data_IF_529563108682
#
_entry.id   IF_529563108682
#
_cell.length_a   1.000
_cell.length_b   1.000
_cell.length_c   1.000
_cell.angle_alpha   90.00
_cell.angle_beta   90.00
_cell.angle_gamma   90.00
#
_symmetry.space_group_name_H-M   'P 1'
#
loop_
_entity.id
_entity.type
_entity.pdbx_description
1 polymer ?
#
# COMPACT_ATOMS: atom_id res chain seq x y z
N UNK A 1 20.41 -43.31 0.17
CA UNK A 1 21.48 -42.84 -0.93
C UNK A 1 21.44 -41.35 -0.70
N UNK A 2 22.73 -40.81 -0.26
CA UNK A 2 22.27 -39.39 0.40
C UNK A 2 22.86 -38.44 -0.58
N UNK A 3 21.68 -37.71 -1.05
CA UNK A 3 22.02 -37.38 -2.53
C UNK A 3 22.82 -35.64 -1.97
N UNK A 4 24.10 -35.68 -1.51
CA UNK A 4 24.97 -34.60 -1.40
C UNK A 4 25.17 -33.39 -2.22
N UNK A 5 24.75 -34.24 -4.21
CA UNK A 5 24.73 -33.65 -4.83
C UNK A 5 23.80 -32.11 -4.97
N UNK A 6 22.57 -32.45 -4.52
CA UNK A 6 21.08 -31.43 -4.68
C UNK A 6 21.62 -30.16 -3.51
N UNK A 7 22.25 -30.44 -2.32
CA UNK A 7 22.59 -29.37 -2.01
C UNK A 7 23.66 -28.93 -1.95
N UNK A 8 24.31 -28.96 -3.09
CA UNK A 8 25.50 -27.98 -3.42
C UNK A 8 24.71 -26.97 -4.79
N UNK A 9 23.86 -27.81 -6.00
CA UNK A 9 23.00 -27.53 -6.68
C UNK A 9 22.68 -26.28 -6.54
N UNK A 10 21.87 -26.47 -5.68
CA UNK A 10 20.74 -25.48 -5.65
C UNK A 10 21.79 -23.59 -5.10
N UNK A 11 22.46 -23.17 -4.58
CA UNK A 11 23.57 -22.25 -4.39
C UNK A 11 24.26 -22.38 -5.45
N UNK A 12 24.72 -23.18 -6.41
CA UNK A 12 26.16 -22.80 -7.57
C UNK A 12 24.40 -22.23 -8.41
N UNK A 13 23.51 -22.60 -9.02
CA UNK A 13 22.44 -22.55 -9.52
C UNK A 13 22.02 -20.81 -9.38
N UNK A 14 21.89 -20.63 -7.79
CA UNK A 14 21.32 -18.74 -7.73
C UNK A 14 22.65 -18.35 -7.97
N UNK A 15 23.93 -18.68 -7.95
CA UNK A 15 25.05 -17.68 -8.44
C UNK A 15 25.01 -17.61 -9.74
N UNK A 16 24.68 -18.39 -10.49
CA UNK A 16 24.59 -18.56 -11.71
C UNK A 16 24.30 -17.45 -12.43
N UNK A 17 22.59 -17.72 -12.03
CA UNK A 17 21.57 -16.81 -12.63
C UNK A 17 21.66 -15.40 -12.23
N UNK A 18 22.74 -15.27 -10.66
CA UNK A 18 23.26 -13.48 -10.33
C UNK A 18 24.17 -13.19 -11.66
N UNK A 19 24.93 -13.95 -11.97
CA UNK A 19 26.00 -13.67 -12.51
C UNK A 19 25.16 -13.74 -14.06
N UNK A 20 24.59 -14.59 -14.44
CA UNK A 20 23.83 -14.08 -16.06
C UNK A 20 23.32 -13.07 -15.91
N UNK A 21 22.46 -12.23 -15.05
CA UNK A 21 21.80 -11.12 -14.84
C UNK A 21 22.89 -9.94 -15.25
N UNK A 22 23.53 -9.89 -14.13
CA UNK A 22 25.11 -8.88 -14.33
C UNK A 22 25.47 -8.54 -15.49
N UNK A 23 25.96 -10.00 -16.16
CA UNK A 23 26.62 -9.70 -17.45
C UNK A 23 25.54 -9.42 -18.81
N UNK A 24 24.16 -9.55 -18.60
CA UNK A 24 23.09 -9.26 -19.68
C UNK A 24 23.10 -7.31 -19.47
N UNK A 25 23.26 -7.15 -18.44
CA UNK A 25 23.55 -5.43 -18.15
C UNK A 25 24.64 -4.45 -18.44
N UNK A 26 25.65 -5.58 -18.87
CA UNK A 26 27.06 -5.49 -18.81
C UNK A 26 27.05 -5.44 -20.55
N UNK A 27 26.51 -5.48 -21.32
CA UNK A 27 26.48 -5.48 -22.92
C UNK A 27 25.68 -4.67 -23.48
N UNK A 28 24.23 -3.64 -22.64
CA UNK A 28 23.85 -2.51 -23.18
C UNK A 28 24.11 -1.52 -23.01
N UNK A 29 25.50 -1.13 -22.38
CA UNK A 29 25.55 0.20 -22.26
C UNK A 29 26.82 0.37 -22.74
N UNK A 30 27.23 0.46 -24.34
CA UNK A 30 28.69 0.70 -24.37
C UNK A 30 28.41 2.94 -25.30
N UNK A 31 28.93 3.67 -24.38
CA UNK A 31 28.98 4.94 -24.97
C UNK A 31 30.49 5.21 -25.46
N UNK A 32 30.97 5.25 -26.49
CA UNK A 32 32.23 5.87 -26.78
C UNK A 32 32.59 7.45 -25.31
N UNK A 33 33.17 7.55 -24.79
CA UNK A 33 34.43 8.69 -24.85
C UNK A 33 34.97 9.00 -23.82
N UNK A 34 36.32 8.77 -24.29
CA UNK A 34 37.46 9.39 -22.71
C UNK A 34 37.30 9.93 -21.49
N UNK A 35 37.94 9.49 -20.82
CA UNK A 35 38.93 10.10 -19.57
C UNK A 35 38.11 10.73 -18.55
N UNK A 36 39.12 10.56 -16.86
CA UNK A 36 39.39 10.63 -15.88
C UNK A 36 38.82 11.33 -14.77
N UNK A 37 39.23 10.30 -13.60
CA UNK A 37 38.97 10.65 -12.17
C UNK A 37 37.47 11.40 -10.96
N UNK A 38 37.38 10.89 -10.45
CA UNK A 38 36.60 11.34 -9.43
C UNK A 38 35.27 9.78 -8.86
N UNK A 39 35.47 9.53 -7.46
CA UNK A 39 35.10 8.98 -6.92
C UNK A 39 33.63 9.62 -6.46
N UNK A 40 32.88 8.88 -6.71
CA UNK A 40 31.71 8.67 -5.91
C UNK A 40 31.01 7.30 -5.76
N UNK A 41 30.79 6.66 -4.98
CA UNK A 41 30.03 5.45 -4.76
C UNK A 41 28.31 6.02 -4.55
N UNK A 42 27.42 6.33 -5.52
CA UNK A 42 25.87 6.41 -5.73
C UNK A 42 25.60 4.88 -5.24
N UNK A 43 25.09 5.51 -4.00
CA UNK A 43 24.27 4.53 -3.59
C UNK A 43 23.16 3.72 -4.83
N UNK A 44 23.40 2.89 -4.32
CA UNK A 44 22.02 2.24 -5.08
C UNK A 44 20.61 2.43 -4.72
N UNK A 45 20.12 3.45 -4.93
CA UNK A 45 18.80 3.43 -4.54
C UNK A 45 18.09 2.44 -5.32
N UNK A 46 17.33 1.89 -4.88
CA UNK A 46 16.58 1.00 -5.82
C UNK A 46 15.46 1.74 -6.21
N UNK A 47 15.34 2.06 -7.21
CA UNK A 47 14.73 2.86 -8.99
C UNK A 47 13.52 2.37 -7.89
N UNK A 48 12.45 3.50 -7.69
CA UNK A 48 11.13 3.39 -7.67
C UNK A 48 10.77 2.93 -9.18
N UNK A 49 10.48 1.49 -9.29
CA UNK A 49 10.33 1.39 -11.30
C UNK A 49 9.02 2.47 -10.97
N UNK A 50 8.62 3.12 -11.41
CA UNK A 50 7.50 4.43 -11.92
C UNK A 50 6.23 3.19 -12.79
N UNK A 51 6.02 1.85 -12.00
CA UNK A 51 4.68 1.64 -12.35
C UNK A 51 3.48 2.24 -11.89
N UNK A 52 2.70 1.63 -13.74
CA UNK A 52 1.52 2.68 -13.67
C UNK A 52 0.68 1.89 -12.48
N UNK A 53 -0.24 3.26 -11.69
CA UNK A 53 -0.88 2.29 -10.19
C UNK A 53 -2.23 2.05 -11.02
N UNK A 54 -1.69 0.14 -10.83
CA UNK A 54 -3.55 -0.09 -10.70
C UNK A 54 -4.50 -0.63 -9.72
N UNK A 55 -4.69 0.52 -8.71
CA UNK A 55 -5.78 0.62 -7.99
C UNK A 55 -5.52 1.99 -7.53
N UNK A 56 -6.47 2.62 -7.12
CA UNK A 56 -6.82 3.99 -5.93
C UNK A 56 -7.46 4.02 -5.04
N UNK A 57 -7.33 4.09 -4.04
CA UNK A 57 -7.94 4.11 -2.85
C UNK A 57 -8.46 5.49 -2.98
N UNK A 58 -10.05 5.56 -2.59
CA UNK A 58 -10.83 6.48 -2.69
C UNK A 58 -11.41 6.78 -0.79
N UNK A 59 -11.45 7.90 -0.37
CA UNK A 59 -11.89 8.14 0.82
C UNK A 59 -13.80 9.01 -0.19
N UNK A 60 -14.79 8.62 0.63
CA UNK A 60 -16.12 8.87 0.63
C UNK A 60 -16.65 9.79 1.86
N UNK A 61 -17.09 11.14 1.48
CA UNK A 61 -18.31 11.47 3.13
C UNK A 61 -18.96 12.37 2.52
N UNK A 62 -20.15 12.31 3.16
CA UNK A 62 -21.42 13.43 2.59
C UNK A 62 -20.52 14.89 2.69
N UNK A 63 -19.29 15.41 3.10
CA UNK A 63 -19.28 16.68 3.30
C UNK A 63 -17.68 16.61 3.67
N UNK A 64 -16.54 17.85 3.24
CA UNK A 64 -15.39 17.80 3.84
C UNK A 64 -15.75 18.73 4.11
N UNK A 65 -16.47 19.90 4.58
CA UNK A 65 -17.02 20.79 5.81
C UNK A 65 -18.08 19.62 7.16
N UNK A 66 -16.78 19.88 8.53
CA UNK A 66 -17.59 18.94 9.58
C UNK A 66 -17.70 19.98 10.44
N UNK A 67 -19.02 19.75 11.26
CA UNK A 67 -18.76 20.52 12.85
C UNK A 67 -18.32 20.05 13.81
N UNK A 68 -18.23 21.29 14.61
CA UNK A 68 -17.27 20.62 15.78
C UNK A 68 -17.80 19.36 16.93
N UNK A 69 -17.57 18.89 17.22
CA UNK A 69 -18.06 17.42 18.41
C UNK A 69 -19.31 16.63 17.47
N UNK A 70 -19.88 16.74 16.03
CA UNK A 70 -20.42 16.08 15.61
C UNK A 70 -19.70 14.86 14.58
N UNK A 71 -20.23 13.97 15.10
CA UNK A 71 -19.57 12.40 13.49
C UNK A 71 -20.23 12.28 12.30
N UNK A 72 -19.06 12.28 11.84
CA UNK A 72 -19.68 12.20 10.26
C UNK A 72 -19.30 10.76 9.68
N UNK A 73 -19.71 10.67 8.78
CA UNK A 73 -19.15 8.92 8.10
C UNK A 73 -18.12 8.97 7.09
N UNK A 74 -16.93 8.57 7.54
CA UNK A 74 -16.11 8.22 6.31
C UNK A 74 -16.08 7.12 5.91
N UNK A 75 -16.17 7.07 4.64
CA UNK A 75 -15.48 5.26 4.08
C UNK A 75 -14.56 5.85 2.93
N UNK A 76 -13.72 4.36 3.15
CA UNK A 76 -12.59 3.96 2.50
C UNK A 76 -13.12 3.08 1.33
N UNK A 77 -13.07 3.49 0.10
CA UNK A 77 -12.96 2.39 -1.18
C UNK A 77 -11.58 2.01 -2.03
N UNK A 78 -11.59 1.01 -2.62
CA UNK A 78 -10.47 0.62 -3.49
C UNK A 78 -11.39 0.33 -4.97
N UNK A 79 -10.79 1.11 -5.81
CA UNK A 79 -11.29 1.51 -7.37
C UNK A 79 -9.97 0.61 -8.21
N UNK A 80 -10.37 -0.35 -8.73
CA UNK A 80 -9.26 -0.80 -9.87
C UNK A 80 -9.03 -0.24 -11.18
N UNK A 81 -7.95 -0.12 -11.43
CA UNK A 81 -7.82 0.09 -12.53
C UNK A 81 -7.84 -0.83 -14.11
N UNK A 82 -7.09 -1.98 -13.20
CA UNK A 82 -7.44 -3.22 -13.96
C UNK A 82 -7.75 -4.25 -13.17
N UNK A 83 -8.28 -5.23 -13.77
CA UNK A 83 -8.71 -6.71 -13.70
C UNK A 83 -7.43 -7.65 -12.86
N UNK A 84 -7.95 -8.24 -12.09
CA UNK A 84 -6.72 -8.98 -10.86
C UNK A 84 -8.10 -9.43 -10.41
N UNK A 85 -6.49 -10.23 -9.15
CA UNK A 85 -7.22 -11.36 -8.41
C UNK A 85 -6.49 -11.36 -6.68
N UNK A 86 -7.05 -10.43 -5.81
CA UNK A 86 -6.85 -9.93 -4.96
C UNK A 86 -6.33 -11.26 -3.50
N UNK A 87 -5.51 -11.25 -3.36
CA UNK A 87 -4.57 -11.86 -1.87
C UNK A 87 -4.61 -11.47 -0.54
N UNK A 88 -4.31 -9.98 -0.29
CA UNK A 88 -4.10 -9.25 0.86
C UNK A 88 -4.61 -7.42 0.39
N UNK A 89 -5.25 -7.41 1.59
CA UNK A 89 -4.52 -5.79 1.88
C UNK A 89 -4.60 -5.65 2.85
N UNK A 90 -3.49 -5.20 3.39
CA UNK A 90 -3.43 -4.23 4.35
C UNK A 90 -3.32 -2.67 4.29
N UNK A 91 -4.34 -2.17 4.99
CA UNK A 91 -4.63 -1.11 4.93
C UNK A 91 -4.17 0.32 5.90
N UNK A 92 -3.94 1.25 5.75
CA UNK A 92 -3.21 1.92 7.50
C UNK A 92 -3.71 3.46 6.69
N UNK A 93 -5.03 3.82 7.86
CA UNK A 93 -5.34 5.14 6.97
C UNK A 93 -4.49 6.31 8.68
N UNK A 94 -4.00 7.07 7.95
CA UNK A 94 -3.23 8.54 9.36
C UNK A 94 -4.46 9.12 10.18
N UNK A 95 -4.33 9.55 11.20
CA UNK A 95 -4.87 10.84 11.32
C UNK A 95 -4.49 10.99 12.54
N UNK A 96 -4.72 12.39 13.41
CA UNK A 96 -4.42 12.51 14.19
C UNK A 96 -5.37 12.61 15.46
N UNK A 97 -4.77 12.02 16.58
CA UNK A 97 -6.11 12.01 17.76
C UNK A 97 -5.82 12.93 18.79
N UNK A 98 -5.21 14.03 18.29
CA UNK A 98 -5.27 15.19 19.36
C UNK A 98 -6.39 15.89 18.79
N UNK A 99 -6.90 15.95 17.49
CA UNK A 99 -7.68 16.84 17.02
C UNK A 99 -9.01 15.81 16.40
N UNK A 100 -9.23 15.07 16.36
CA UNK A 100 -10.15 14.36 15.89
C UNK A 100 -10.32 12.94 16.78
N UNK A 101 -11.38 12.63 16.60
CA UNK A 101 -11.97 10.92 17.54
C UNK A 101 -11.85 10.30 16.62
N UNK A 102 -11.52 8.73 16.29
CA UNK A 102 -12.25 7.83 15.33
C UNK A 102 -13.12 7.17 16.27
N UNK A 103 -14.58 6.25 15.57
CA UNK A 103 -15.09 5.72 16.07
C UNK A 103 -15.67 4.55 15.09
N UNK A 104 -16.55 3.54 15.43
CA UNK A 104 -17.68 2.96 15.06
C UNK A 104 -17.08 2.31 13.61
N UNK A 105 -16.09 1.75 13.59
CA UNK A 105 -14.92 1.15 12.96
C UNK A 105 -15.76 -0.33 11.88
N UNK A 106 -16.75 -0.40 10.81
CA UNK A 106 -16.80 -1.20 10.09
C UNK A 106 -16.55 -1.21 9.14
N UNK A 107 -17.13 -2.34 8.12
CA UNK A 107 -16.36 -3.23 7.05
C UNK A 107 -17.54 -3.03 6.25
N UNK A 108 -17.15 -3.29 5.18
CA UNK A 108 -18.13 -3.77 3.66
C UNK A 108 -18.07 -5.00 3.08
N UNK A 109 -19.02 -5.65 2.69
CA UNK A 109 -19.53 -6.77 2.69
C UNK A 109 -19.31 -7.72 1.25
N UNK A 110 -18.63 -6.55 0.22
CA UNK A 110 -17.78 -6.34 -0.84
C UNK A 110 -16.39 -6.87 -0.48
N UNK A 111 -16.05 -7.43 0.10
CA UNK A 111 -14.59 -8.21 0.52
C UNK A 111 -15.08 -9.20 1.27
N UNK A 112 -14.00 -10.54 2.12
CA UNK A 112 -14.08 -11.15 3.14
C UNK A 112 -13.87 -10.41 4.59
N UNK A 113 -14.11 -10.24 5.29
CA UNK A 113 -13.83 -9.85 6.57
C UNK A 113 -12.83 -9.33 6.82
N UNK A 114 -12.10 -8.58 7.45
CA UNK A 114 -10.99 -8.49 7.71
C UNK A 114 -10.29 -9.55 8.91
N UNK A 115 -9.09 -10.14 8.46
CA UNK A 115 -8.51 -10.96 9.43
C UNK A 115 -8.13 -10.25 10.89
N UNK A 116 -7.87 -8.60 10.55
CA UNK A 116 -7.60 -7.79 12.15
C UNK A 116 -8.02 -6.50 11.63
N UNK A 117 -8.48 -5.76 12.56
CA UNK A 117 -8.81 -4.27 12.59
C UNK A 117 -8.64 -3.66 13.62
N UNK A 118 -8.38 -2.86 13.95
CA UNK A 118 -8.74 -1.93 15.21
C UNK A 118 -8.08 0.16 14.88
N UNK A 119 -8.86 0.73 15.41
CA UNK A 119 -8.35 2.31 15.31
C UNK A 119 -7.02 2.31 16.63
N UNK A 120 -6.27 2.75 16.28
CA UNK A 120 -5.07 3.06 16.94
C UNK A 120 -4.82 4.08 17.84
N UNK A 121 -5.72 4.58 18.82
CA UNK A 121 -5.31 6.50 19.08
C UNK A 121 -3.44 6.16 19.25
N UNK A 122 -3.00 5.62 20.14
CA UNK A 122 -1.42 5.53 20.56
C UNK A 122 -0.89 5.80 19.33
N UNK A 123 -1.22 5.54 18.08
CA UNK A 123 -0.32 5.00 16.58
C UNK A 123 -0.86 6.78 15.36
N UNK A 124 -2.09 6.89 15.77
CA UNK A 124 -2.76 7.76 15.43
C UNK A 124 -3.12 7.05 13.66
N UNK A 125 -3.91 5.68 14.00
CA UNK A 125 -3.86 5.02 12.89
C UNK A 125 -5.39 4.28 13.34
N UNK A 126 -6.07 4.09 11.54
CA UNK A 126 -6.51 3.24 11.49
C UNK A 126 -6.49 1.83 10.54
N UNK A 127 -6.32 0.10 11.20
CA UNK A 127 -6.20 -0.05 10.59
C UNK A 127 -6.66 -1.63 10.18
N UNK A 128 -7.41 -2.21 9.04
CA UNK A 128 -7.65 -3.12 8.71
C UNK A 128 -6.44 -3.96 7.74
N UNK A 129 -6.62 -5.08 8.00
CA UNK A 129 -5.80 -6.20 7.31
C UNK A 129 -6.97 -7.56 6.86
N UNK A 130 -7.11 -7.60 5.10
CA UNK A 130 -7.90 -8.28 4.56
C UNK A 130 -6.80 -9.13 4.18
N UNK A 131 -7.25 -10.87 4.40
CA UNK A 131 -6.41 -11.99 4.10
C UNK A 131 -7.28 -12.70 3.35
N UNK A 132 -7.35 -12.86 2.08
CA UNK A 132 -8.13 -13.73 1.16
C UNK A 132 -7.41 -15.22 1.59
N UNK A 133 -8.86 -15.97 1.54
CA UNK A 133 -7.96 -17.37 1.77
C UNK A 133 -8.41 -18.57 0.56
N UNK A 134 -9.19 -17.78 -0.40
CA UNK A 134 -9.90 -18.72 -1.37
C UNK A 134 -8.42 -19.14 -2.33
N UNK A 135 -8.02 -20.32 -2.79
CA UNK A 135 -6.89 -20.38 -3.56
C UNK A 135 -6.63 -19.13 -4.58
N UNK A 136 -8.25 -19.31 -5.63
CA UNK A 136 -7.59 -18.33 -6.89
C UNK A 136 -7.30 -16.56 -6.51
N UNK A 137 -7.95 -16.47 -5.02
CA UNK A 137 -7.95 -15.26 -4.78
C UNK A 137 -9.33 -14.47 -4.51
N UNK A 138 -9.42 -13.10 -4.24
CA UNK A 138 -10.73 -12.18 -5.09
C UNK A 138 -10.57 -11.43 -6.33
N UNK A 139 -11.17 -12.12 -6.95
CA UNK A 139 -10.97 -11.34 -8.33
C UNK A 139 -12.17 -9.76 -8.07
N UNK A 140 -11.07 -9.11 -8.76
CA UNK A 140 -11.62 -7.72 -8.50
C UNK A 140 -11.70 -7.05 -9.75
N UNK A 141 -12.42 -6.26 -10.54
CA UNK A 141 -12.84 -5.37 -11.73
C UNK A 141 -12.61 -4.39 -12.05
N UNK A 142 -12.09 -3.41 -13.02
CA UNK A 142 -11.87 -2.77 -13.45
C UNK A 142 -12.97 -1.46 -13.66
N UNK A 143 -12.56 -0.29 -12.52
CA UNK A 143 -13.52 0.62 -12.49
C UNK A 143 -14.74 0.21 -10.84
N UNK A 144 -14.78 -0.94 -10.90
CA UNK A 144 -15.54 -1.48 -9.83
C UNK A 144 -15.31 -1.05 -8.43
N UNK A 145 -16.23 -0.31 -7.70
CA UNK A 145 -16.23 0.42 -6.56
C UNK A 145 -15.97 -0.63 -5.15
N UNK A 146 -15.05 -1.24 -4.39
CA UNK A 146 -14.92 -2.30 -3.61
C UNK A 146 -14.62 -1.29 -2.11
N UNK A 147 -15.79 -1.48 -1.20
CA UNK A 147 -15.66 -0.91 0.17
C UNK A 147 -15.16 -2.07 0.89
N UNK A 148 -13.77 -0.62 1.56
CA UNK A 148 -13.24 -1.53 2.27
C UNK A 148 -13.91 -1.40 4.26
N UNK A 149 -13.27 -0.25 4.60
CA UNK A 149 -14.06 0.10 5.85
C UNK A 149 -14.66 1.93 6.13
N UNK A 150 -15.13 1.55 6.85
CA UNK A 150 -16.07 3.23 7.78
C UNK A 150 -16.29 3.12 8.80
N UNK A 151 -16.05 4.30 9.36
CA UNK A 151 -15.74 4.92 10.06
C UNK A 151 -16.45 6.13 10.53
N UNK A 152 -16.41 6.80 11.95
CA UNK A 152 -17.33 7.76 12.38
C UNK A 152 -16.07 8.62 13.14
N UNK A 153 -16.02 9.92 11.97
CA UNK A 153 -14.98 11.04 12.23
C UNK A 153 -15.43 12.16 13.29
N UNK A 154 -15.23 12.53 14.46
CA UNK A 154 -15.84 13.55 15.49
C UNK A 154 -14.29 14.26 15.38
N UNK A 155 -14.91 15.40 15.10
CA UNK A 155 -13.53 16.50 15.42
C UNK A 155 -13.30 17.12 16.37
N UNK A 156 -12.42 17.43 17.35
CA UNK A 156 -12.34 17.81 18.56
C UNK A 156 -11.80 19.89 18.85
N UNK A 157 -11.18 19.83 17.31
CA UNK A 157 -10.91 21.58 17.22
C UNK A 157 -11.15 21.56 15.95
N UNK A 158 -11.05 23.46 15.89
CA UNK A 158 -11.49 23.59 14.05
C UNK A 158 -10.39 24.11 13.19
N UNK A 159 -10.24 23.39 12.38
CA UNK A 159 -8.83 23.77 11.54
C UNK A 159 -9.19 23.00 10.39
N UNK A 160 -8.33 23.06 9.12
CA UNK A 160 -8.38 22.20 8.61
C UNK A 160 -7.21 21.04 8.77
N UNK A 161 -7.53 19.68 8.48
CA UNK A 161 -7.31 18.52 8.97
C UNK A 161 -7.07 17.42 7.70
N UNK A 162 -6.49 16.49 8.00
CA UNK A 162 -6.10 16.05 6.13
C UNK A 162 -6.32 13.74 6.83
N UNK A 163 -7.06 13.29 6.63
CA UNK A 163 -6.97 12.18 6.08
C UNK A 163 -5.80 11.36 5.02
N UNK A 164 -5.04 10.53 5.12
CA UNK A 164 -4.92 9.63 3.97
C UNK A 164 -4.53 8.63 4.48
N UNK A 165 -4.46 7.74 3.09
CA UNK A 165 -4.01 6.32 3.58
C UNK A 165 -2.45 6.39 3.43
N UNK A 166 -1.36 5.66 4.32
CA UNK A 166 -0.05 5.84 4.57
C UNK A 166 0.43 5.17 3.54
N UNK A 167 1.15 5.57 2.38
CA UNK A 167 1.79 4.72 1.61
C UNK A 167 3.56 4.89 2.21
N UNK A 168 4.19 3.65 1.87
CA UNK A 168 5.48 3.12 2.13
C UNK A 168 6.11 4.48 1.62
N UNK A 169 7.14 4.63 2.97
CA UNK A 169 8.15 5.73 2.78
C UNK A 169 9.01 4.64 3.72
N UNK A 170 10.45 4.63 3.09
CA UNK A 170 11.70 3.93 3.61
C UNK A 170 11.47 3.85 5.11
N UNK A 171 11.32 3.06 6.03
CA UNK A 171 11.40 3.43 7.51
C UNK A 171 10.33 3.26 7.72
N UNK A 172 9.21 3.26 7.30
CA UNK A 172 8.13 3.32 8.40
C UNK A 172 7.43 2.01 8.51
N UNK A 173 6.86 1.14 9.90
CA UNK A 173 6.39 -0.07 10.20
C UNK A 173 5.44 0.25 9.89
N UNK A 174 4.64 0.60 9.16
CA UNK A 174 3.10 0.54 8.84
C UNK A 174 2.71 0.97 7.90
N UNK A 175 2.68 0.62 6.81
CA UNK A 175 2.69 0.64 5.09
C UNK A 175 1.42 -0.01 4.33
N UNK A 176 0.53 1.08 3.89
CA UNK A 176 -0.21 0.04 3.17
C UNK A 176 0.38 -0.78 1.71
N UNK A 177 -0.37 -2.07 1.59
CA UNK A 177 -0.14 -2.86 1.06
C UNK A 177 -1.44 -3.84 0.30
N UNK A 178 -1.04 -3.69 -1.13
CA UNK A 178 -1.93 -4.39 -1.73
C UNK A 178 -1.47 -5.57 -2.44
N UNK A 179 -1.88 -6.95 -2.50
CA UNK A 179 -1.12 -8.31 -2.97
C UNK A 179 -1.86 -8.95 -4.23
N UNK A 180 -1.33 -9.05 -4.92
CA UNK A 180 -1.93 -9.45 -6.64
C UNK A 180 -1.81 -10.99 -6.05
N UNK A 181 -2.76 -11.98 -6.56
CA UNK A 181 -2.99 -13.31 -5.88
C UNK A 181 -1.93 -14.17 -7.02
N UNK A 182 -2.26 -13.81 -8.16
CA UNK A 182 -1.28 -14.66 -9.16
C UNK A 182 0.18 -14.14 -9.52
N UNK A 183 0.99 -13.04 -8.82
CA UNK A 183 2.68 -12.69 -8.89
C UNK A 183 2.50 -12.67 -7.87
N UNK A 184 1.70 -12.82 -6.19
CA UNK A 184 2.48 -12.18 -5.00
C UNK A 184 2.80 -11.33 -4.66
N UNK A 185 3.49 -10.49 -5.56
CA UNK A 185 4.20 -9.12 -5.71
C UNK A 185 2.55 -8.21 -5.05
N UNK A 186 3.57 -6.91 -4.84
CA UNK A 186 2.63 -5.78 -4.06
C UNK A 186 2.33 -5.35 -5.20
N UNK A 187 1.12 -4.72 -5.17
CA UNK A 187 0.00 -3.87 -6.54
C UNK A 187 0.55 -2.18 -5.94
N UNK A 188 1.13 -1.71 -6.68
CA UNK A 188 1.27 -0.02 -7.29
C UNK A 188 -0.06 0.79 -6.83
N UNK A 189 -0.47 1.50 -6.53
CA UNK A 189 -1.37 2.47 -6.11
C UNK A 189 -1.38 3.52 -5.76
N UNK A 190 -2.50 4.69 -5.94
CA UNK A 190 -2.97 5.96 -5.60
C UNK A 190 -3.67 5.97 -4.65
N UNK A 191 -3.52 7.16 -3.92
CA UNK A 191 -5.04 7.37 -2.90
C UNK A 191 -5.18 9.02 -2.84
N UNK A 192 -5.92 9.03 -2.79
CA UNK A 192 -6.63 10.79 -2.60
C UNK A 192 -6.66 11.13 -1.03
N UNK A 193 -6.51 12.58 -1.02
CA UNK A 193 -6.40 12.71 0.14
C UNK A 193 -7.74 13.06 0.98
N UNK A 194 -8.45 12.64 1.91
CA UNK A 194 -9.64 13.50 2.33
C UNK A 194 -9.28 14.52 3.30
N UNK A 195 -9.12 16.01 2.95
CA UNK A 195 -9.14 16.84 3.15
C UNK A 195 -10.15 17.35 4.41
N UNK A 196 -10.16 18.07 5.36
CA UNK A 196 -11.68 18.31 6.64
C UNK A 196 -11.44 19.18 7.08
N UNK A 197 -12.29 20.69 6.52
CA UNK A 197 -12.43 22.15 7.30
C UNK A 197 -13.47 21.88 8.12
N UNK A 198 -13.08 22.08 9.79
CA UNK A 198 -14.11 21.64 11.01
C UNK A 198 -14.29 23.32 11.02
N UNK A 199 -15.35 23.22 11.38
CA UNK A 199 -16.14 24.94 11.87
C UNK A 199 -16.50 24.56 13.15
N UNK A 200 -16.69 25.77 13.83
CA UNK A 200 -17.14 25.98 15.03
C UNK A 200 -18.73 25.88 15.13
#
# INVERSE_FOLDING_TARGET
MNNKYLKILIPVVAIIVILESVILISRASKPQTANLDGQNMEQAGDAVVDQEPVLEFMFETKSNTMQLNRASLVKVNMVPVADYNLDAVELYVKYDPEVMTISGLNYDKSLPKPTFSKVSVEKGMVVANFLISEEAGFGVRSGEIQGLISFMVTPKVPGNYTLEVNKVTLGEESATLVVDNGTKNALPFTSNKLDINVLE
#
